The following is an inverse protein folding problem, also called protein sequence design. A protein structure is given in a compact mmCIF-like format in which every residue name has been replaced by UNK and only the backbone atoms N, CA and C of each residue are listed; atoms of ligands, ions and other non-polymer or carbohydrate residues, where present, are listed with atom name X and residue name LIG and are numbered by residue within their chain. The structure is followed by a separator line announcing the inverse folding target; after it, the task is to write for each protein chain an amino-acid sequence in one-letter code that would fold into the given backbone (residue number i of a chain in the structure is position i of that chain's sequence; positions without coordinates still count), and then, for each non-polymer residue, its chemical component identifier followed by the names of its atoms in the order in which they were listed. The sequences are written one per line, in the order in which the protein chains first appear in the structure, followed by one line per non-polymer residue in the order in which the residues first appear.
data_IF_896212836487
#
_entry.id   IF_896212836487
#
_cell.length_a   1.000
_cell.length_b   1.000
_cell.length_c   1.000
_cell.angle_alpha   90.00
_cell.angle_beta   90.00
_cell.angle_gamma   90.00
#
_symmetry.space_group_name_H-M   'P 1'
#
loop_
_entity.id
_entity.type
_entity.pdbx_description
1 polymer ?
#
# COMPACT_ATOMS: atom_id res chain seq x y z
N UNK A 1 -59.40 17.87 -9.80
CA UNK A 1 -59.36 16.67 -9.09
C UNK A 1 -57.86 16.30 -9.51
N UNK A 2 -56.64 15.93 -8.44
CA UNK A 2 -55.41 16.01 -8.31
C UNK A 2 -54.38 15.99 -9.63
N UNK A 3 -53.63 17.13 -9.34
CA UNK A 3 -52.44 16.74 -10.12
C UNK A 3 -51.09 16.35 -9.26
N UNK A 4 -50.94 15.25 -9.89
CA UNK A 4 -50.09 14.13 -9.83
C UNK A 4 -48.40 14.89 -9.80
N UNK A 5 -47.61 15.39 -8.94
CA UNK A 5 -45.90 15.70 -9.08
C UNK A 5 -45.54 14.50 -9.18
N UNK A 6 -44.89 14.12 -10.18
CA UNK A 6 -44.10 12.97 -10.48
C UNK A 6 -42.94 13.46 -10.14
N UNK A 7 -42.09 13.34 -8.66
CA UNK A 7 -41.01 13.79 -8.58
C UNK A 7 -39.89 12.37 -8.67
N UNK A 8 -39.00 12.32 -9.71
CA UNK A 8 -38.76 11.28 -10.08
C UNK A 8 -36.88 11.21 -9.46
N UNK A 9 -36.85 10.85 -8.69
CA UNK A 9 -35.52 10.76 -7.69
C UNK A 9 -34.60 10.08 -8.32
N UNK A 10 -33.83 10.60 -9.08
CA UNK A 10 -32.69 10.06 -10.37
C UNK A 10 -31.79 9.57 -8.88
N UNK A 11 -31.84 8.19 -8.69
CA UNK A 11 -30.81 8.21 -8.17
C UNK A 11 -29.73 7.44 -8.55
N UNK A 12 -29.08 8.52 -9.22
CA UNK A 12 -27.60 7.89 -9.70
C UNK A 12 -26.42 7.63 -9.12
N UNK A 13 -26.65 6.00 -9.26
CA UNK A 13 -25.55 5.84 -8.13
C UNK A 13 -24.31 5.68 -9.20
N UNK A 14 -23.24 6.76 -8.76
CA UNK A 14 -22.14 6.86 -9.14
C UNK A 14 -21.38 5.69 -9.21
N UNK A 15 -20.77 4.34 -9.52
CA UNK A 15 -19.95 3.23 -9.39
C UNK A 15 -18.74 3.83 -9.26
N UNK A 16 -18.36 4.68 -8.37
CA UNK A 16 -17.14 4.97 -7.84
C UNK A 16 -16.00 3.89 -8.62
N UNK A 17 -15.52 4.36 -9.52
CA UNK A 17 -14.58 3.35 -9.76
C UNK A 17 -12.89 3.01 -8.63
N UNK A 18 -12.97 1.74 -8.32
CA UNK A 18 -12.34 1.68 -7.46
C UNK A 18 -10.82 2.20 -7.73
N UNK A 19 -10.24 2.76 -6.68
CA UNK A 19 -8.58 3.46 -6.84
C UNK A 19 -7.51 2.53 -7.26
N UNK A 20 -6.02 2.87 -8.21
CA UNK A 20 -5.06 2.05 -8.12
C UNK A 20 -4.06 3.32 -7.87
N UNK A 21 -2.98 2.33 -7.23
CA UNK A 21 -1.66 3.35 -6.73
C UNK A 21 -1.25 3.97 -8.25
N UNK A 22 -0.93 4.65 -8.70
CA UNK A 22 -0.15 5.75 -9.69
C UNK A 22 0.69 6.48 -9.44
N UNK A 23 1.97 5.62 -10.81
CA UNK A 23 3.59 6.39 -9.92
C UNK A 23 3.57 7.86 -10.37
N UNK A 24 4.81 8.20 -9.42
CA UNK A 24 4.67 9.82 -9.05
C UNK A 24 6.11 10.60 -9.02
N UNK A 25 5.72 11.45 -9.04
CA UNK A 25 7.47 12.43 -9.10
C UNK A 25 7.72 13.45 -7.88
N UNK A 26 6.56 13.07 -6.94
CA UNK A 26 6.10 13.79 -5.67
C UNK A 26 7.18 13.44 -4.61
N UNK A 27 7.78 12.60 -4.98
CA UNK A 27 8.40 11.87 -4.00
C UNK A 27 9.70 11.27 -4.57
N UNK A 28 11.06 11.18 -3.26
CA UNK A 28 12.20 10.59 -3.93
C UNK A 28 13.07 10.28 -3.01
N UNK A 29 13.86 9.48 -3.17
CA UNK A 29 14.60 8.18 -2.28
C UNK A 29 16.35 9.43 -2.63
N UNK A 30 16.95 9.37 -1.38
CA UNK A 30 17.99 10.43 -1.15
C UNK A 30 19.32 9.56 -0.18
N UNK A 31 20.04 10.05 0.32
CA UNK A 31 21.16 10.50 1.31
C UNK A 31 21.59 8.77 1.81
N UNK A 32 21.92 7.78 0.66
CA UNK A 32 22.08 7.05 0.72
C UNK A 32 23.46 6.55 1.35
N UNK A 33 23.41 5.81 2.61
CA UNK A 33 24.50 5.13 3.51
C UNK A 33 24.29 4.17 3.81
N UNK A 34 25.57 3.25 3.83
CA UNK A 34 25.51 1.96 4.53
C UNK A 34 25.42 2.03 6.24
N UNK A 35 24.73 0.95 6.73
CA UNK A 35 24.23 0.98 7.62
C UNK A 35 24.34 -0.81 8.42
N UNK A 36 24.99 -0.86 9.61
CA UNK A 36 25.09 -2.49 9.96
C UNK A 36 27.16 -2.72 9.96
N UNK A 37 26.80 -3.77 10.18
CA UNK A 37 28.58 -4.61 9.97
C UNK A 37 29.15 -4.46 8.66
N UNK A 38 29.88 -4.36 8.37
CA UNK A 38 30.65 -3.97 6.63
C UNK A 38 30.49 -5.47 5.81
N UNK A 39 29.67 -6.47 7.06
CA UNK A 39 29.89 -7.29 5.75
C UNK A 39 28.10 -7.77 5.70
N UNK A 40 27.35 -6.77 6.64
CA UNK A 40 26.07 -6.52 5.66
C UNK A 40 25.59 -5.51 4.57
N UNK A 41 25.53 -5.86 3.57
CA UNK A 41 24.88 -5.43 2.58
C UNK A 41 24.34 -4.28 2.51
N UNK A 42 23.43 -3.98 4.21
CA UNK A 42 22.26 -2.86 4.26
C UNK A 42 22.72 -1.39 4.15
N UNK A 43 21.80 -0.84 3.51
CA UNK A 43 21.47 0.74 2.85
C UNK A 43 20.67 1.20 3.71
N UNK A 44 20.84 2.47 4.23
CA UNK A 44 19.57 3.51 4.58
C UNK A 44 19.48 3.92 3.36
N UNK A 45 18.63 4.60 2.93
CA UNK A 45 17.70 5.50 1.89
C UNK A 45 16.76 6.67 2.49
N UNK A 46 17.02 7.62 2.46
CA UNK A 46 15.80 8.81 3.10
C UNK A 46 14.88 9.34 1.89
N UNK A 47 13.31 8.87 2.45
CA UNK A 47 12.10 9.46 1.12
C UNK A 47 12.10 10.85 1.73
N UNK A 48 12.72 11.56 0.87
CA UNK A 48 12.05 13.16 0.65
C UNK A 48 10.71 13.39 -0.11
N UNK A 49 9.76 14.69 0.49
CA UNK A 49 9.08 14.67 -0.61
C UNK A 49 10.19 15.84 -1.98
N UNK A 50 9.78 15.79 -2.88
CA UNK A 50 10.74 16.57 -3.96
C UNK A 50 10.84 18.02 -4.05
N UNK A 51 9.35 18.29 -3.58
CA UNK A 51 9.24 20.36 -3.26
C UNK A 51 10.08 20.67 -2.36
N UNK A 52 10.88 19.83 -1.40
CA UNK A 52 11.07 20.28 -0.03
C UNK A 52 11.92 19.23 0.17
N UNK A 53 13.15 18.70 -0.05
CA UNK A 53 14.50 17.57 -0.32
C UNK A 53 15.23 18.69 1.14
N UNK A 54 14.91 18.93 1.77
CA UNK A 54 15.83 19.51 3.14
C UNK A 54 15.18 18.33 4.23
N UNK A 55 13.96 17.41 4.33
CA UNK A 55 13.35 16.89 5.31
C UNK A 55 13.27 15.76 4.78
N UNK A 56 13.72 14.73 5.39
CA UNK A 56 13.61 13.15 5.74
C UNK A 56 12.38 13.01 5.65
N UNK A 57 11.28 12.48 5.32
CA UNK A 57 10.04 11.76 5.61
C UNK A 57 10.35 10.46 6.35
N UNK A 58 10.97 10.18 5.74
CA UNK A 58 11.22 8.34 6.78
C UNK A 58 12.40 7.92 6.03
N UNK A 59 13.24 6.68 6.79
CA UNK A 59 14.67 5.98 6.62
C UNK A 59 13.96 4.37 6.19
N UNK A 60 14.50 4.06 4.73
CA UNK A 60 14.11 2.75 4.57
C UNK A 60 15.36 2.32 4.96
N UNK A 61 15.39 0.81 4.93
CA UNK A 61 16.56 0.65 5.38
C UNK A 61 16.50 -0.82 4.64
N UNK A 62 16.87 -1.41 3.69
CA UNK A 62 17.15 -1.90 2.27
C UNK A 62 18.50 -3.08 2.52
N UNK A 63 18.03 -4.26 2.36
CA UNK A 63 18.73 -4.91 2.97
C UNK A 63 19.16 -5.70 0.88
N UNK A 64 20.64 -6.40 1.07
CA UNK A 64 20.77 -6.62 0.04
C UNK A 64 21.14 -5.86 -1.14
N UNK A 65 21.47 -4.72 -0.69
CA UNK A 65 21.49 -3.42 -1.82
C UNK A 65 21.91 -3.58 -3.05
N UNK A 66 23.07 -4.35 -3.22
CA UNK A 66 23.71 -4.98 -4.66
C UNK A 66 22.96 -6.04 -5.44
N UNK A 67 21.64 -6.25 -4.71
CA UNK A 67 20.85 -7.15 -5.82
C UNK A 67 19.91 -6.47 -6.37
N UNK A 68 19.59 -4.68 -5.80
CA UNK A 68 18.16 -4.43 -6.13
C UNK A 68 18.76 -4.14 -8.07
N UNK A 69 17.39 -4.10 -8.39
CA UNK A 69 16.91 -4.25 -9.63
C UNK A 69 16.00 -3.19 -10.25
N UNK A 70 15.35 -2.53 -9.47
CA UNK A 70 14.20 -1.17 -9.58
C UNK A 70 13.67 -1.23 -7.97
N UNK A 71 13.63 0.28 -7.99
CA UNK A 71 12.58 1.25 -7.18
C UNK A 71 11.36 1.92 -8.11
N UNK A 72 10.43 1.92 -7.46
CA UNK A 72 9.30 2.45 -8.07
C UNK A 72 8.62 3.27 -6.51
N UNK A 73 7.77 4.12 -6.84
CA UNK A 73 7.59 5.22 -6.00
C UNK A 73 5.67 5.78 -6.75
N UNK A 74 4.90 5.13 -5.81
CA UNK A 74 3.84 5.44 -6.45
C UNK A 74 2.99 5.99 -5.02
N UNK A 75 1.45 6.53 -5.45
CA UNK A 75 0.38 7.27 -4.74
C UNK A 75 -0.98 6.57 -4.90
N UNK A 76 -1.42 6.52 -3.74
CA UNK A 76 -3.06 6.49 -3.87
C UNK A 76 -3.79 7.31 -3.16
N UNK A 77 -4.00 8.34 -4.15
CA UNK A 77 -5.11 9.44 -3.69
C UNK A 77 -6.08 9.17 -2.72
N UNK A 78 -6.43 10.23 -1.58
CA UNK A 78 -7.74 9.60 -0.83
C UNK A 78 -8.16 8.43 -0.52
N UNK A 79 -7.30 7.49 0.52
CA UNK A 79 -7.52 6.21 0.56
C UNK A 79 -8.65 6.19 1.18
N UNK A 80 -9.51 6.74 1.60
CA UNK A 80 -10.62 6.56 1.93
C UNK A 80 -10.75 6.95 3.24
N UNK A 81 -9.85 7.07 4.16
CA UNK A 81 -9.15 6.82 5.65
C UNK A 81 -9.17 8.31 6.09
N UNK A 82 -10.04 8.98 7.32
CA UNK A 82 -10.36 10.46 7.72
C UNK A 82 -9.05 10.37 7.60
N UNK A 83 -8.18 11.95 7.77
CA UNK A 83 -6.90 12.80 7.59
C UNK A 83 -6.18 12.31 7.01
N UNK A 84 -6.08 10.88 6.18
CA UNK A 84 -5.02 10.90 5.29
C UNK A 84 -4.90 11.21 4.05
N UNK A 85 -3.90 11.85 3.37
CA UNK A 85 -4.51 12.63 2.09
C UNK A 85 -3.84 11.64 1.13
N UNK A 86 -2.88 10.67 1.32
CA UNK A 86 -2.33 9.98 0.28
C UNK A 86 -2.18 8.97 1.01
N UNK A 87 -1.78 7.76 0.57
CA UNK A 87 -0.56 6.64 0.98
C UNK A 87 0.02 6.63 -0.85
N UNK A 88 1.81 6.00 0.44
CA UNK A 88 3.26 6.32 -0.15
C UNK A 88 3.41 5.07 0.03
N UNK A 89 3.29 4.51 -2.01
CA UNK A 89 3.95 3.10 -1.81
C UNK A 89 5.42 3.12 -2.79
N UNK A 90 6.35 2.67 -1.63
CA UNK A 90 7.80 1.84 -2.15
C UNK A 90 7.59 0.75 -2.67
N UNK A 91 7.99 -0.09 -3.96
CA UNK A 91 8.24 -1.21 -4.16
C UNK A 91 9.53 -1.13 -4.91
N UNK A 92 10.69 -1.96 -4.12
CA UNK A 92 11.93 -2.51 -4.45
C UNK A 92 11.50 -4.12 -4.90
N UNK A 93 12.09 -4.03 -6.39
CA UNK A 93 12.34 -5.75 -6.66
C UNK A 93 13.92 -5.60 -6.78
N UNK A 94 14.54 -7.22 -6.32
CA UNK A 94 15.68 -7.82 -6.37
C UNK A 94 15.92 -8.58 -7.62
N UNK A 95 17.02 -8.91 -7.79
CA UNK A 95 17.07 -9.57 -8.71
C UNK A 95 18.01 -10.69 -8.11
N UNK A 96 16.97 -11.80 -7.56
CA UNK A 96 17.72 -12.98 -6.75
C UNK A 96 17.30 -14.27 -7.77
N UNK A 97 18.18 -15.48 -7.40
CA UNK A 97 17.36 -16.66 -7.86
C UNK A 97 16.10 -16.84 -8.18
N UNK A 98 15.52 -16.06 -7.39
CA UNK A 98 13.79 -16.02 -7.14
C UNK A 98 13.15 -14.39 -7.74
N UNK A 99 12.71 -14.57 -8.51
CA UNK A 99 12.18 -12.56 -8.37
C UNK A 99 11.92 -12.66 -6.84
N UNK A 100 11.84 -11.30 -6.56
CA UNK A 100 11.02 -10.90 -5.22
C UNK A 100 10.95 -9.29 -4.86
N UNK A 101 9.87 -8.91 -4.61
CA UNK A 101 9.59 -7.32 -3.87
C UNK A 101 9.67 -7.05 -2.81
N UNK A 102 10.15 -6.03 -2.23
CA UNK A 102 9.95 -5.57 -0.86
C UNK A 102 8.80 -4.13 -1.43
N UNK A 103 7.75 -4.05 -0.17
CA UNK A 103 6.77 -2.76 -0.26
C UNK A 103 6.61 -2.33 1.24
N UNK A 104 6.99 -1.07 0.66
CA UNK A 104 6.97 0.01 2.02
C UNK A 104 5.75 0.96 1.86
N UNK A 105 4.87 1.02 2.69
CA UNK A 105 3.70 1.93 2.52
C UNK A 105 3.55 3.30 3.36
N UNK A 106 3.48 4.19 3.32
CA UNK A 106 3.24 5.13 4.33
C UNK A 106 1.95 5.96 4.12
N UNK A 107 1.56 6.41 5.08
CA UNK A 107 -0.11 6.94 5.24
C UNK A 107 0.26 8.10 5.97
N UNK A 108 -0.02 8.92 4.23
CA UNK A 108 0.23 10.88 4.56
C UNK A 108 -0.83 11.28 5.13
N UNK A 109 -0.59 12.18 6.09
CA UNK A 109 -1.30 12.91 7.41
C UNK A 109 -0.69 14.63 6.73
N UNK A 110 -1.24 15.01 7.24
CA UNK A 110 -1.12 17.21 7.17
C UNK A 110 0.49 16.82 8.16
N UNK A 111 0.11 16.33 9.26
CA UNK A 111 1.46 16.65 9.90
C UNK A 111 2.80 15.56 9.95
N UNK A 112 2.34 14.10 9.78
CA UNK A 112 3.16 12.95 9.67
C UNK A 112 3.04 12.30 8.33
N UNK A 113 3.72 11.40 9.11
CA UNK A 113 3.93 10.01 7.98
C UNK A 113 3.90 8.73 8.60
N UNK A 114 2.82 8.04 8.71
CA UNK A 114 2.65 7.01 9.32
C UNK A 114 3.43 5.45 8.59
N UNK A 115 4.10 5.13 9.26
CA UNK A 115 4.90 3.70 8.58
C UNK A 115 4.14 2.48 8.64
N UNK A 116 2.72 1.68 8.02
CA UNK A 116 2.48 0.30 7.84
C UNK A 116 4.10 -0.65 7.99
N UNK A 117 4.17 -1.99 8.78
CA UNK A 117 5.18 -2.76 8.52
C UNK A 117 4.93 -3.78 6.90
N UNK A 118 6.47 -3.64 6.37
CA UNK A 118 6.78 -4.15 4.86
C UNK A 118 6.20 -5.34 4.73
N UNK A 119 5.90 -5.21 3.17
CA UNK A 119 5.16 -6.53 2.74
C UNK A 119 6.14 -7.10 2.09
N UNK A 120 6.89 -8.45 2.16
CA UNK A 120 8.03 -9.16 0.95
C UNK A 120 6.99 -10.09 0.62
N UNK A 121 7.45 -10.55 -0.67
CA UNK A 121 6.57 -11.36 -2.14
C UNK A 121 7.93 -11.78 -2.34
N UNK A 122 7.65 -13.32 -2.91
CA UNK A 122 8.61 -14.17 -3.39
C UNK A 122 7.98 -14.98 -4.44
N UNK A 123 8.64 -15.03 -5.85
CA UNK A 123 7.75 -15.00 -6.72
C UNK A 123 8.92 -16.53 -7.17
N UNK A 124 8.41 -17.67 -6.64
CA UNK A 124 9.53 -19.18 -6.77
C UNK A 124 8.77 -19.83 -7.52
N UNK A 125 7.45 -20.31 -7.26
CA UNK A 125 6.35 -21.45 -7.90
C UNK A 125 5.17 -20.65 -7.99
N UNK A 126 4.34 -21.66 -8.75
CA UNK A 126 2.73 -21.01 -9.06
C UNK A 126 2.10 -22.28 -7.65
N UNK A 127 0.70 -21.55 -7.50
CA UNK A 127 0.50 -20.46 -7.73
C UNK A 127 0.76 -19.24 -7.28
N UNK A 128 0.87 -18.31 -8.14
CA UNK A 128 1.31 -16.75 -7.75
C UNK A 128 0.50 -16.10 -6.65
N UNK A 129 0.68 -16.07 -5.32
CA UNK A 129 -0.03 -14.88 -4.30
C UNK A 129 1.21 -13.82 -3.76
N UNK A 130 0.19 -13.02 -3.78
CA UNK A 130 0.91 -11.56 -3.27
C UNK A 130 0.68 -10.85 -2.26
N UNK A 131 0.89 -10.91 -0.81
CA UNK A 131 0.46 -9.76 -0.14
C UNK A 131 0.59 -8.34 -0.39
N UNK A 132 -0.72 -7.76 -0.12
CA UNK A 132 -0.70 -6.35 0.27
C UNK A 132 -1.46 -5.46 0.89
N UNK A 133 -1.62 -4.39 1.26
CA UNK A 133 -2.27 -3.71 1.72
C UNK A 133 -3.39 -3.27 0.93
N UNK A 134 -4.94 -3.08 1.23
CA UNK A 134 -6.12 -3.24 0.44
C UNK A 134 -6.51 -1.44 1.25
N UNK A 135 -6.55 -0.66 0.88
CA UNK A 135 -7.75 0.68 1.18
C UNK A 135 -8.63 0.71 0.75
N UNK A 136 -9.74 1.24 1.97
CA UNK A 136 -10.84 1.51 1.37
C UNK A 136 -11.58 2.26 0.27
N UNK A 137 -10.76 2.91 -0.59
CA UNK A 137 -11.08 3.41 -1.84
C UNK A 137 -10.66 2.27 -3.11
N UNK A 138 -10.02 1.42 -2.62
CA UNK A 138 -9.78 0.53 -3.84
C UNK A 138 -10.63 -0.89 -3.69
N UNK A 139 -10.53 -1.93 -4.54
CA UNK A 139 -11.54 -3.11 -4.74
C UNK A 139 -11.27 -3.74 -3.34
N UNK A 140 -12.13 -4.28 -3.30
CA UNK A 140 -12.47 -5.29 -1.82
C UNK A 140 -11.91 -4.25 -0.47
N UNK A 141 -11.62 -2.44 -0.67
CA UNK A 141 -11.46 -2.32 0.66
C UNK A 141 -12.69 -2.13 1.23
N UNK A 142 -12.77 -1.49 2.53
CA UNK A 142 -14.09 -1.64 3.19
C UNK A 142 -13.68 -0.34 4.48
N UNK A 143 -14.19 0.39 4.72
CA UNK A 143 -14.83 1.92 4.83
C UNK A 143 -13.99 1.68 6.42
N UNK A 144 -13.61 2.50 6.90
CA UNK A 144 -12.38 2.85 8.55
C UNK A 144 -11.17 1.77 8.00
N UNK A 145 -11.19 1.34 7.09
CA UNK A 145 -10.12 0.08 7.73
C UNK A 145 -9.17 -0.68 6.47
N UNK A 146 -7.79 -0.58 6.71
CA UNK A 146 -6.94 -1.22 5.77
C UNK A 146 -7.11 -2.14 5.97
N UNK A 147 -6.98 -3.37 4.96
CA UNK A 147 -6.26 -4.89 5.32
C UNK A 147 -5.55 -5.35 4.41
N UNK A 148 -4.65 -6.24 5.32
CA UNK A 148 -3.33 -6.58 4.95
C UNK A 148 -4.03 -8.16 3.94
N UNK A 149 -3.99 -8.18 2.72
CA UNK A 149 -4.77 -9.51 2.45
C UNK A 149 -3.59 -10.47 1.21
N UNK A 150 -3.57 -11.70 1.42
CA UNK A 150 -2.78 -12.71 0.13
C UNK A 150 -3.74 -12.76 -0.54
N UNK A 151 -3.05 -12.30 -2.14
CA UNK A 151 -4.19 -12.19 -3.11
C UNK A 151 -3.73 -13.62 -3.98
N UNK A 152 -4.93 -14.37 -4.50
CA UNK A 152 -4.20 -15.43 -5.30
C UNK A 152 -4.88 -15.37 -6.71
N UNK A 153 -3.74 -15.21 -7.67
CA UNK A 153 -4.21 -15.02 -9.27
C UNK A 153 -4.35 -16.70 -10.01
N UNK A 154 -4.95 -16.27 -11.24
CA UNK A 154 -5.32 -16.96 -12.39
C UNK A 154 -4.00 -16.97 -12.95
N UNK A 155 -4.00 -17.82 -13.89
CA UNK A 155 -2.68 -17.97 -14.96
C UNK A 155 -2.93 -16.58 -15.91
N UNK A 156 -3.94 -15.86 -15.91
CA UNK A 156 -4.23 -14.77 -16.74
C UNK A 156 -3.96 -13.26 -15.86
N UNK A 157 -3.15 -13.67 -14.99
CA UNK A 157 -3.46 -12.02 -13.76
C UNK A 157 -4.63 -11.70 -13.06
N UNK A 158 -5.75 -12.28 -13.26
CA UNK A 158 -6.53 -11.72 -12.40
C UNK A 158 -7.17 -12.52 -10.94
N UNK A 159 -7.27 -11.68 -10.28
CA UNK A 159 -7.61 -12.25 -8.41
C UNK A 159 -8.39 -13.42 -9.02
N UNK A 160 -8.27 -14.30 -8.34
CA UNK A 160 -9.02 -15.65 -8.35
C UNK A 160 -9.54 -15.47 -6.59
N UNK A 161 -8.80 -15.31 -5.85
CA UNK A 161 -9.02 -15.19 -4.13
C UNK A 161 -8.28 -14.00 -3.38
N UNK A 162 -8.80 -13.79 -2.28
CA UNK A 162 -8.65 -13.01 -1.61
C UNK A 162 -8.45 -13.66 -0.12
N UNK A 163 -7.84 -13.58 0.54
CA UNK A 163 -7.69 -14.18 1.76
C UNK A 163 -7.15 -12.84 2.89
N UNK A 164 -8.21 -12.53 3.99
CA UNK A 164 -7.73 -11.19 4.75
C UNK A 164 -6.89 -12.26 5.88
N UNK A 165 -5.70 -11.15 6.15
CA UNK A 165 -4.56 -12.14 6.81
C UNK A 165 -4.79 -10.65 8.18
N UNK A 166 -5.03 -9.83 7.84
CA UNK A 166 -5.35 -8.77 8.85
C UNK A 166 -6.16 -7.57 8.69
N UNK A 167 -6.79 -7.08 9.88
CA UNK A 167 -7.68 -5.48 9.55
C UNK A 167 -7.01 -4.73 10.35
N UNK A 168 -7.11 -3.78 9.87
CA UNK A 168 -6.82 -2.51 10.88
C UNK A 168 -7.55 -1.37 10.80
N UNK A 169 -8.23 -1.19 11.74
CA UNK A 169 -9.38 0.13 12.34
C UNK A 169 -8.31 1.35 12.55
N UNK A 170 -8.50 2.26 11.50
CA UNK A 170 -7.96 3.42 11.58
C UNK A 170 -8.46 4.32 12.36
N UNK A 171 -7.78 5.47 13.01
CA UNK A 171 -8.19 6.46 14.23
C UNK A 171 -8.77 5.47 15.49
N UNK A 172 -9.09 3.59 15.27
CA UNK A 172 -8.89 3.12 16.74
C UNK A 172 -8.06 3.45 17.36
N UNK A 173 -8.34 3.22 18.72
CA UNK A 173 -7.60 3.40 20.28
C UNK A 173 -6.37 2.30 20.37
N UNK A 174 -6.83 1.08 19.42
CA UNK A 174 -6.13 -0.37 19.46
C UNK A 174 -5.36 -0.08 18.16
N UNK A 175 -5.28 0.75 17.28
CA UNK A 175 -4.42 0.88 16.27
C UNK A 175 -3.09 0.29 16.42
N UNK A 176 -2.17 -0.16 17.31
CA UNK A 176 -1.33 -0.67 17.71
C UNK A 176 -1.44 -2.12 17.97
N UNK A 177 -2.71 -2.70 18.43
CA UNK A 177 -3.18 -4.12 18.93
C UNK A 177 -3.25 -4.69 17.49
N UNK A 178 -2.64 -6.31 17.86
CA UNK A 178 -2.36 -7.39 17.26
C UNK A 178 -3.66 -8.09 16.93
N UNK A 179 -5.35 -8.33 16.50
CA UNK A 179 -6.23 -8.95 16.18
C UNK A 179 -6.67 -9.48 15.02
N UNK A 180 -5.84 -11.28 14.40
CA UNK A 180 -5.64 -11.43 13.38
C UNK A 180 -7.52 -12.10 13.51
N UNK A 181 -8.23 -11.42 12.67
CA UNK A 181 -9.79 -11.60 11.90
C UNK A 181 -9.50 -13.08 11.37
N UNK A 182 -10.35 -14.32 11.64
CA UNK A 182 -10.56 -15.31 10.89
C UNK A 182 -11.56 -14.91 9.82
N UNK A 183 -11.05 -15.61 8.22
CA UNK A 183 -11.41 -15.49 7.35
C UNK A 183 -12.67 -14.52 6.70
N UNK A 184 -13.18 -13.86 6.01
CA UNK A 184 -14.68 -13.62 5.46
C UNK A 184 -14.30 -14.44 3.87
N UNK A 185 -15.20 -15.11 3.70
CA UNK A 185 -15.44 -16.34 2.72
C UNK A 185 -16.25 -14.79 1.64
N UNK A 186 -15.75 -14.83 0.30
CA UNK A 186 -16.64 -13.69 -0.56
C UNK A 186 -17.31 -15.35 -1.52
#
# INVERSE_FOLDING_TARGET
MKKLILLAFICSVGVAKAQEFQLTDKYNVTHQRSIGQEEEDTWALDVIASENPGKSLATLAIADFGLLDEMRISVLEKSGLEEVTEVLKITIEYNTCCASTEEFYYLVTNDDFIGLPSVKNEYAYEPISDIHYIFPNQSFGQEGTILRAALQYTETYTIKDIKVLRSIAWNDDDFDTEDALTAINY
#
